data_IF_897210746067
#
_entry.id   IF_897210746067
#
_cell.length_a   1.000
_cell.length_b   1.000
_cell.length_c   1.000
_cell.angle_alpha   90.00
_cell.angle_beta   90.00
_cell.angle_gamma   90.00
#
_symmetry.space_group_name_H-M   'P 1'
#
loop_
_entity.id
_entity.type
_entity.pdbx_description
1 polymer ?
#
# COMPACT_ATOMS: atom_id res chain seq x y z
N UNK A 1 2.14 5.06 -20.94
CA UNK A 1 0.82 5.42 -20.53
C UNK A 1 1.34 6.28 -18.81
N UNK A 2 0.87 6.86 -18.49
CA UNK A 2 1.48 7.55 -16.99
C UNK A 2 1.70 6.76 -16.35
N UNK A 3 2.73 6.78 -15.25
CA UNK A 3 2.68 5.62 -13.92
C UNK A 3 1.56 6.03 -12.94
N UNK A 4 1.13 5.40 -12.41
CA UNK A 4 0.58 5.75 -11.21
C UNK A 4 0.94 6.42 -9.48
N UNK A 5 0.58 7.59 -9.36
CA UNK A 5 1.40 8.10 -8.00
C UNK A 5 1.12 7.12 -6.90
N UNK A 6 1.92 6.93 -6.50
CA UNK A 6 1.80 6.17 -5.37
C UNK A 6 2.47 7.01 -3.88
N UNK A 7 1.90 6.76 -3.07
CA UNK A 7 2.49 7.93 -1.36
C UNK A 7 2.97 6.87 -0.45
N UNK A 8 4.21 7.08 0.03
CA UNK A 8 4.88 6.53 0.72
C UNK A 8 4.37 6.80 2.09
N UNK A 9 3.70 6.12 3.29
CA UNK A 9 3.41 6.84 4.06
C UNK A 9 4.22 5.54 5.35
N UNK A 10 4.46 6.67 6.98
CA UNK A 10 4.90 6.15 8.29
C UNK A 10 3.52 5.90 8.75
N UNK A 11 2.38 7.10 9.19
CA UNK A 11 1.77 7.46 10.05
C UNK A 11 0.46 7.33 9.94
N UNK A 12 -1.04 7.05 10.58
CA UNK A 12 -1.86 7.56 10.10
C UNK A 12 -2.44 8.52 9.84
N UNK A 13 -2.06 9.64 10.69
CA UNK A 13 -1.91 11.41 10.45
C UNK A 13 -1.89 11.13 8.99
N UNK A 14 -0.73 11.16 8.42
CA UNK A 14 -0.09 11.11 6.82
C UNK A 14 -1.67 10.48 5.69
N UNK A 15 -1.79 9.54 5.92
CA UNK A 15 -2.60 8.41 5.23
C UNK A 15 -4.20 9.58 5.25
N UNK A 16 -4.30 9.94 6.22
CA UNK A 16 -5.89 10.37 6.46
C UNK A 16 -5.53 12.11 6.01
N UNK A 17 -4.91 13.05 6.25
CA UNK A 17 -4.16 13.77 5.45
C UNK A 17 -4.14 13.98 3.91
N UNK A 18 -3.87 12.60 3.61
CA UNK A 18 -3.47 12.67 1.85
C UNK A 18 -4.69 12.26 1.52
N UNK A 19 -5.49 11.23 2.01
CA UNK A 19 -7.15 11.36 2.13
C UNK A 19 -8.23 12.49 1.51
N UNK A 20 -7.61 13.23 2.76
CA UNK A 20 -8.31 14.30 2.55
C UNK A 20 -8.40 15.43 1.55
N UNK A 21 -6.89 15.68 1.17
CA UNK A 21 -6.33 16.37 0.23
C UNK A 21 -7.00 16.06 -0.98
N UNK A 22 -6.47 14.83 -1.26
CA UNK A 22 -7.19 14.52 -2.53
C UNK A 22 -8.93 14.19 -2.84
N UNK A 23 -9.63 15.33 -2.15
CA UNK A 23 -10.61 15.72 -2.59
C UNK A 23 -11.72 15.29 -3.76
N UNK A 24 -10.81 14.48 -4.87
CA UNK A 24 -12.29 13.88 -6.06
C UNK A 24 -12.13 12.65 -5.99
N UNK A 25 -13.36 12.43 -5.76
CA UNK A 25 -13.86 10.49 -5.70
C UNK A 25 -13.44 9.98 -7.08
N UNK A 26 -12.35 10.59 -8.14
CA UNK A 26 -12.19 10.01 -9.22
C UNK A 26 -10.76 9.21 -9.36
N UNK A 27 -10.07 9.67 -8.69
CA UNK A 27 -8.46 9.19 -8.81
C UNK A 27 -8.03 8.37 -7.80
N UNK A 28 -8.07 6.96 -7.97
CA UNK A 28 -7.05 6.15 -6.91
C UNK A 28 -6.27 6.66 -6.06
N UNK A 29 -6.07 6.51 -4.73
CA UNK A 29 -5.13 6.96 -3.68
C UNK A 29 -4.42 5.78 -3.83
N UNK A 30 -3.11 5.47 -3.97
CA UNK A 30 -2.59 4.62 -3.75
C UNK A 30 -1.95 5.03 -2.41
N UNK A 31 -1.50 4.19 -1.48
CA UNK A 31 -0.65 4.21 -0.03
C UNK A 31 0.16 2.91 -0.35
N UNK A 32 1.52 2.93 -0.10
CA UNK A 32 2.12 2.45 0.27
C UNK A 32 2.68 2.44 1.31
N UNK A 33 2.72 0.89 2.39
CA UNK A 33 2.97 0.78 3.44
C UNK A 33 4.52 0.24 3.34
N UNK A 34 5.41 1.00 3.93
CA UNK A 34 6.66 0.23 4.10
C UNK A 34 6.82 -1.15 5.10
N UNK A 35 7.74 -1.65 4.52
CA UNK A 35 7.86 -3.02 5.31
C UNK A 35 8.17 -3.14 7.07
N UNK A 36 8.99 -1.64 7.13
CA UNK A 36 9.55 -1.92 8.75
C UNK A 36 8.26 -1.79 9.43
N UNK A 37 7.61 -0.99 8.99
CA UNK A 37 5.69 -0.98 9.89
C UNK A 37 5.21 -2.38 10.00
N UNK A 38 5.10 -3.27 8.66
CA UNK A 38 4.14 -4.60 9.35
C UNK A 38 5.81 -5.63 9.65
N UNK A 39 6.77 -5.60 9.76
CA UNK A 39 7.75 -6.22 10.26
C UNK A 39 8.19 -6.24 12.00
N UNK A 40 7.20 -4.97 12.42
CA UNK A 40 7.14 -4.10 13.54
C UNK A 40 6.13 -4.76 14.62
N UNK A 41 5.11 -4.07 13.67
CA UNK A 41 3.82 -4.15 14.49
C UNK A 41 2.96 -5.72 13.67
N UNK A 42 3.14 -6.65 12.98
CA UNK A 42 2.66 -7.80 12.31
C UNK A 42 1.19 -7.34 11.53
N UNK A 43 0.82 -8.32 10.97
CA UNK A 43 -0.38 -7.78 9.72
C UNK A 43 -1.49 -7.69 10.42
N UNK A 44 -1.75 -8.12 11.56
CA UNK A 44 -2.96 -7.42 12.46
C UNK A 44 -3.15 -6.31 12.22
N UNK A 45 -2.19 -5.40 12.72
CA UNK A 45 -2.03 -4.23 12.75
C UNK A 45 -2.11 -3.88 11.26
N UNK A 46 -2.13 -4.15 10.23
CA UNK A 46 -2.56 -3.76 8.89
C UNK A 46 -3.41 -3.92 8.42
N UNK A 47 -4.26 -4.94 8.88
CA UNK A 47 -5.73 -5.68 8.75
C UNK A 47 -6.67 -4.42 9.67
N UNK A 48 -6.20 -3.95 10.62
CA UNK A 48 -6.99 -3.00 11.41
C UNK A 48 -6.57 -1.92 10.81
N UNK A 49 -5.96 -0.92 10.12
CA UNK A 49 -5.16 0.07 9.78
C UNK A 49 -6.60 0.12 8.13
N UNK A 50 -6.55 -0.97 7.58
CA UNK A 50 -7.03 -1.27 6.37
C UNK A 50 -8.44 -0.59 6.55
N UNK A 51 -8.89 -1.63 7.30
CA UNK A 51 -10.59 -1.69 8.02
C UNK A 51 -10.92 -0.68 8.55
N UNK A 52 -9.93 0.56 9.13
CA UNK A 52 -10.35 1.86 10.10
C UNK A 52 -10.68 2.54 8.55
N UNK A 53 -9.43 2.58 7.79
CA UNK A 53 -8.95 3.46 6.69
C UNK A 53 -10.58 3.55 5.67
N UNK A 54 -10.58 2.36 5.41
CA UNK A 54 -12.16 1.69 4.74
C UNK A 54 -13.42 1.88 5.16
N UNK A 55 -13.56 1.64 6.48
CA UNK A 55 -14.44 2.17 7.01
C UNK A 55 -14.82 3.97 7.46
N UNK A 56 -13.93 4.68 7.81
CA UNK A 56 -13.82 5.76 7.82
C UNK A 56 -14.39 7.04 6.61
N UNK A 57 -13.36 6.21 5.21
CA UNK A 57 -13.30 6.75 3.87
C UNK A 57 -14.12 6.22 2.91
N UNK A 58 -15.61 5.39 3.03
CA UNK A 58 -15.80 5.01 2.38
C UNK A 58 -15.93 4.99 1.04
N UNK A 59 -16.66 6.26 0.68
CA UNK A 59 -16.39 6.93 -0.23
C UNK A 59 -15.28 7.20 -1.31
N UNK A 60 -14.03 7.05 -0.64
CA UNK A 60 -13.00 7.40 -1.65
C UNK A 60 -12.34 6.11 -2.43
N UNK A 61 -11.58 6.17 -3.65
CA UNK A 61 -11.38 4.60 -3.99
C UNK A 61 -9.87 4.97 -3.11
N UNK A 62 -9.50 3.89 -2.69
CA UNK A 62 -8.00 3.85 -1.67
C UNK A 62 -7.70 2.56 -1.84
N UNK A 63 -6.43 2.25 -2.41
CA UNK A 63 -5.44 0.99 -2.33
C UNK A 63 -4.83 1.23 -1.67
N UNK A 64 -3.96 0.18 -1.61
CA UNK A 64 -2.65 -0.43 -0.54
C UNK A 64 -1.81 -0.95 -1.18
N UNK A 65 -0.50 -0.70 -1.20
CA UNK A 65 0.38 -1.46 -1.54
C UNK A 65 1.09 -1.61 -0.50
N UNK A 66 2.00 -2.65 -0.62
CA UNK A 66 2.35 -2.98 0.64
C UNK A 66 3.55 -3.98 0.60
N UNK A 67 4.59 -3.33 1.22
CA UNK A 67 6.42 -3.96 0.92
C UNK A 67 6.47 -5.26 1.61
N UNK A 68 7.07 -6.07 1.00
CA UNK A 68 7.09 -7.54 2.14
C UNK A 68 8.40 -7.69 1.95
N UNK A 69 9.43 -6.92 1.57
CA UNK A 69 10.89 -6.88 1.47
C UNK A 69 11.47 -7.80 0.62
N UNK A 70 12.17 -9.03 1.46
CA UNK A 70 12.34 -10.05 0.88
C UNK A 70 11.72 -11.35 1.57
N UNK A 71 10.85 -10.97 2.34
CA UNK A 71 9.96 -12.45 3.55
C UNK A 71 8.49 -12.71 2.09
N UNK A 72 9.36 -14.45 1.73
CA UNK A 72 8.16 -15.04 0.88
C UNK A 72 7.00 -15.25 1.72
N UNK A 73 7.16 -15.70 3.42
CA UNK A 73 6.13 -15.88 4.22
C UNK A 73 4.82 -14.70 4.28
N UNK A 74 5.65 -13.74 4.76
CA UNK A 74 5.24 -12.50 4.84
C UNK A 74 4.20 -12.24 3.44
N UNK A 75 4.82 -12.14 2.18
CA UNK A 75 4.44 -11.82 1.22
C UNK A 75 2.67 -12.64 0.66
N UNK A 76 3.19 -14.20 1.09
CA UNK A 76 1.80 -14.83 1.02
C UNK A 76 0.90 -14.92 2.03
N UNK A 77 1.14 -14.55 3.46
CA UNK A 77 -0.02 -13.98 4.23
C UNK A 77 -0.92 -12.33 3.80
N UNK A 78 0.35 -11.76 3.27
CA UNK A 78 -0.31 -10.57 2.41
C UNK A 78 -1.33 -10.48 1.24
N UNK A 79 -1.37 -11.73 0.52
CA UNK A 79 -2.53 -11.85 -0.46
C UNK A 79 -3.73 -12.08 -0.21
N UNK A 80 -3.64 -12.60 1.32
CA UNK A 80 -4.73 -12.76 2.01
C UNK A 80 -5.56 -11.96 2.78
N UNK A 81 -5.09 -10.74 2.76
CA UNK A 81 -5.17 -9.46 3.40
C UNK A 81 -6.39 -8.86 2.42
N UNK A 82 -7.24 -7.70 2.95
CA UNK A 82 -7.76 -6.77 1.61
C UNK A 82 -6.71 -5.37 1.67
N UNK A 83 -5.34 -6.16 0.44
CA UNK A 83 -5.10 -4.86 -0.22
C UNK A 83 -5.04 -5.41 -1.79
N UNK A 84 -4.31 -4.31 -2.31
CA UNK A 84 -4.30 -4.37 -3.81
C UNK A 84 -2.95 -4.75 -4.54
N UNK A 85 -1.88 -4.69 -3.72
CA UNK A 85 -0.70 -4.20 -4.32
C UNK A 85 0.19 -4.94 -3.17
N UNK A 86 1.58 -5.84 -3.61
CA UNK A 86 2.21 -6.28 -3.11
C UNK A 86 3.42 -6.27 -3.84
N UNK A 87 4.51 -5.95 -3.21
CA UNK A 87 6.10 -5.35 -3.16
C UNK A 87 6.67 -6.16 -2.79
N UNK A 88 7.47 -7.22 -3.48
CA UNK A 88 8.66 -8.57 -2.84
C UNK A 88 9.73 -8.53 -3.91
N UNK A 89 10.67 -8.52 -3.22
CA UNK A 89 12.22 -8.53 -3.95
C UNK A 89 12.61 -9.80 -3.51
N UNK A 90 12.75 -10.88 -4.60
CA UNK A 90 13.20 -11.96 -4.86
C UNK A 90 13.65 -12.38 -6.18
N UNK A 91 14.19 -14.01 -6.30
CA UNK A 91 14.95 -14.44 -7.72
C UNK A 91 13.07 -14.81 -8.56
N UNK A 92 13.19 -14.66 -10.09
CA UNK A 92 11.97 -15.22 -10.57
C UNK A 92 11.36 -16.09 -10.66
N UNK A 93 12.10 -17.31 -9.79
CA UNK A 93 11.11 -18.41 -9.64
C UNK A 93 10.16 -18.51 -8.48
N UNK A 94 10.76 -17.68 -7.63
CA UNK A 94 9.91 -17.57 -6.04
C UNK A 94 8.86 -16.47 -6.22
N UNK A 95 9.03 -15.39 -7.34
CA UNK A 95 8.39 -14.11 -7.79
C UNK A 95 6.99 -15.04 -8.77
N UNK A 96 7.46 -15.69 -9.51
CA UNK A 96 6.57 -16.44 -10.47
C UNK A 96 5.26 -17.22 -8.99
N UNK A 97 5.80 -18.23 -9.00
CA UNK A 97 5.12 -19.21 -7.27
C UNK A 97 4.22 -18.03 -6.92
N UNK A 98 4.68 -17.10 -6.36
CA UNK A 98 3.65 -16.21 -5.37
C UNK A 98 2.74 -15.17 -6.08
N UNK A 99 2.95 -14.68 -7.58
CA UNK A 99 2.37 -14.50 -8.32
C UNK A 99 0.89 -15.20 -8.88
N UNK A 100 1.18 -16.37 -9.11
CA UNK A 100 0.04 -17.27 -8.66
C UNK A 100 -0.83 -17.11 -7.96
N UNK A 101 -0.78 -17.13 -6.87
CA UNK A 101 -1.01 -17.19 -5.48
C UNK A 101 -1.83 -15.71 -5.30
N UNK A 102 -1.27 -14.37 -5.54
CA UNK A 102 -1.28 -13.22 -5.49
C UNK A 102 -3.16 -13.33 -6.35
N UNK A 103 -2.56 -13.52 -7.64
CA UNK A 103 -3.68 -13.35 -8.88
C UNK A 103 -4.67 -14.12 -8.36
N UNK A 104 -4.87 -15.45 -7.69
CA UNK A 104 -6.63 -16.13 -7.33
C UNK A 104 -6.86 -15.17 -6.06
N UNK A 105 -6.00 -14.14 -5.27
CA UNK A 105 -6.25 -13.43 -4.43
C UNK A 105 -6.91 -11.75 -4.91
N UNK A 106 -6.61 -11.80 -6.20
CA UNK A 106 -7.01 -10.18 -6.96
C UNK A 106 -6.02 -9.34 -6.62
N UNK A 107 -4.53 -10.11 -6.10
CA UNK A 107 -3.63 -9.12 -5.87
C UNK A 107 -2.65 -8.53 -6.39
N UNK A 108 -2.25 -7.66 -7.10
CA UNK A 108 -0.97 -7.53 -7.88
C UNK A 108 0.66 -7.28 -7.21
N UNK A 109 1.29 -8.30 -7.62
CA UNK A 109 2.71 -8.29 -7.11
C UNK A 109 3.27 -7.28 -8.18
N UNK A 110 4.56 -6.90 -7.62
CA UNK A 110 5.66 -5.71 -8.50
C UNK A 110 4.71 -4.66 -9.08
N UNK A 111 3.63 -4.44 -9.24
CA UNK A 111 3.29 -3.14 -9.93
C UNK A 111 4.46 -2.08 -9.79
N UNK A 112 4.44 -1.19 -11.50
CA UNK A 112 5.48 -0.54 -10.90
C UNK A 112 4.77 1.22 -11.25
N UNK A 113 5.25 1.69 -9.97
CA UNK A 113 4.40 3.37 -9.67
C UNK A 113 5.65 4.52 -9.51
N UNK A 114 5.27 5.73 -9.65
CA UNK A 114 6.05 6.85 -9.15
C UNK A 114 5.67 7.43 -7.88
N UNK A 115 6.89 6.79 -6.99
CA UNK A 115 6.82 6.81 -5.17
C UNK A 115 7.09 8.16 -5.02
N UNK A 116 5.69 9.18 -4.49
CA UNK A 116 6.33 10.10 -3.56
C UNK A 116 6.24 10.24 -2.07
N UNK A 117 7.34 10.01 -1.48
CA UNK A 117 7.52 9.62 -0.12
C UNK A 117 7.21 10.96 0.76
N UNK A 118 6.09 10.81 1.16
CA UNK A 118 5.86 11.55 2.81
C UNK A 118 6.21 11.77 4.14
N UNK A 119 6.88 9.93 3.98
CA UNK A 119 7.35 9.97 5.46
C UNK A 119 8.15 10.80 6.39
N UNK A 120 8.89 11.65 5.37
CA UNK A 120 9.75 12.77 5.98
C UNK A 120 9.33 14.45 6.68
N UNK A 121 7.79 14.42 6.18
CA UNK A 121 7.24 15.76 5.65
C UNK A 121 6.39 15.69 6.97
N UNK A 122 7.04 16.93 7.68
CA UNK A 122 6.23 17.76 8.43
C UNK A 122 4.93 18.72 8.15
N UNK A 123 5.25 18.51 7.03
CA UNK A 123 3.55 20.14 6.41
C UNK A 123 3.18 19.36 5.01
N UNK A 124 2.46 18.80 4.84
CA UNK A 124 1.42 17.42 4.28
C UNK A 124 0.90 18.78 3.16
N UNK A 125 0.48 19.76 3.14
CA UNK A 125 -0.23 20.85 2.62
C UNK A 125 0.41 21.65 1.45
N UNK A 126 2.23 21.86 1.69
CA UNK A 126 2.67 22.91 1.24
C UNK A 126 3.87 21.57 -0.03
N UNK A 127 3.22 20.09 0.08
CA UNK A 127 4.09 19.56 -1.15
C UNK A 127 2.96 19.38 -2.10
N UNK A 128 1.95 19.09 -1.90
CA UNK A 128 0.40 18.33 -2.55
C UNK A 128 -0.21 19.81 -3.53
N UNK A 129 0.58 21.70 -3.22
CA UNK A 129 0.27 21.99 -4.70
C UNK A 129 0.81 21.58 -5.70
#
# INVERSE_FOLDING_TARGET
MPKKICFAVSTLTQIESLIELRKSKSKSSIILIKYFLIKGFGVEWLRSLINYINKKYKTHNIKFFVDSGYDQGLSILLTQENIDYIKLKNDKIILNKINQIAKKNKVLLNPTFDVVDLTKIKNMQKKLK
#
